data_IF_965656733099
#
_entry.id   IF_965656733099
#
_cell.length_a   1.000
_cell.length_b   1.000
_cell.length_c   1.000
_cell.angle_alpha   90.00
_cell.angle_beta   90.00
_cell.angle_gamma   90.00
#
_symmetry.space_group_name_H-M   'P 1'
#
loop_
_entity.id
_entity.type
_entity.pdbx_description
1 polymer ?
#
# COMPACT_ATOMS: atom_id res chain seq x y z
N UNK A 1 -28.31 8.19 20.42
CA UNK A 1 -28.23 8.72 18.84
C UNK A 1 -26.98 7.84 18.61
N UNK A 2 -27.14 6.78 17.57
CA UNK A 2 -26.07 6.05 17.39
C UNK A 2 -25.75 7.33 16.04
N UNK A 3 -24.21 7.43 15.73
CA UNK A 3 -23.15 7.27 15.02
C UNK A 3 -22.91 6.58 13.87
N UNK A 4 -22.88 6.96 12.56
CA UNK A 4 -22.70 6.08 11.28
C UNK A 4 -21.63 4.83 11.67
N UNK A 5 -20.71 5.89 12.25
CA UNK A 5 -19.14 4.68 12.45
C UNK A 5 -19.77 3.50 12.98
N UNK A 6 -20.84 3.49 13.91
CA UNK A 6 -21.34 2.21 14.87
C UNK A 6 -22.43 1.24 14.30
N UNK A 7 -22.55 1.91 13.23
CA UNK A 7 -22.77 1.05 11.99
C UNK A 7 -21.85 -0.03 11.39
N UNK A 8 -21.86 -1.54 11.75
CA UNK A 8 -20.38 -1.33 11.42
C UNK A 8 -20.76 -3.53 10.88
N UNK A 9 -20.21 -3.66 9.71
CA UNK A 9 -20.52 -5.23 9.17
C UNK A 9 -19.99 -5.89 8.38
N UNK A 10 -19.38 -7.00 8.62
CA UNK A 10 -18.35 -7.72 8.15
C UNK A 10 -18.97 -8.70 6.52
N UNK A 11 -20.17 -8.71 7.03
CA UNK A 11 -21.55 -9.70 5.92
C UNK A 11 -20.78 -11.31 6.18
N UNK A 12 -20.19 -11.37 7.17
CA UNK A 12 -19.25 -12.58 7.35
C UNK A 12 -20.72 -14.00 7.74
N UNK A 13 -21.66 -12.92 8.42
CA UNK A 13 -23.12 -13.74 9.09
C UNK A 13 -23.84 -14.73 7.83
N UNK A 14 -24.41 -15.78 7.66
CA UNK A 14 -25.05 -16.54 6.54
C UNK A 14 -26.17 -16.24 5.57
N UNK A 15 -26.64 -15.13 6.90
CA UNK A 15 -27.98 -14.38 6.22
C UNK A 15 -27.79 -13.27 6.81
N UNK A 16 -28.46 -12.16 6.09
CA UNK A 16 -28.68 -10.57 6.52
C UNK A 16 -29.03 -10.47 8.05
N UNK A 17 -28.38 -9.59 8.30
CA UNK A 17 -28.42 -9.25 9.67
C UNK A 17 -29.60 -7.72 9.70
N UNK A 18 -30.89 -8.54 9.81
CA UNK A 18 -32.19 -7.67 9.77
C UNK A 18 -32.11 -6.46 11.14
N UNK A 19 -31.32 -6.74 11.95
CA UNK A 19 -31.15 -5.53 13.10
C UNK A 19 -30.29 -4.60 12.44
N UNK A 20 -29.53 -4.81 11.53
CA UNK A 20 -28.96 -3.89 10.84
C UNK A 20 -29.48 -2.92 9.99
N UNK A 21 -29.91 -3.79 8.45
CA UNK A 21 -30.31 -4.07 7.66
C UNK A 21 -31.91 -4.25 7.63
N UNK A 22 -32.68 -3.55 8.11
CA UNK A 22 -34.07 -3.96 8.92
C UNK A 22 -35.12 -3.44 7.07
N UNK A 23 -35.11 -2.48 6.52
CA UNK A 23 -35.36 -1.88 5.18
C UNK A 23 -34.97 -2.10 3.94
N UNK A 24 -34.19 -3.26 4.22
CA UNK A 24 -34.04 -3.65 2.61
C UNK A 24 -34.91 -3.86 1.54
N UNK A 25 -34.42 -3.44 0.44
CA UNK A 25 -35.79 -3.79 -0.79
C UNK A 25 -35.68 -3.51 -2.46
N UNK A 26 -36.20 -3.94 -2.94
CA UNK A 26 -35.75 -4.21 -4.12
C UNK A 26 -37.11 -4.06 -5.09
N UNK A 27 -37.62 -2.36 -5.92
CA UNK A 27 -37.89 -2.41 -7.06
C UNK A 27 -38.92 -3.00 -7.94
N UNK A 28 -38.07 -3.93 -8.98
CA UNK A 28 -38.59 -4.30 -9.56
C UNK A 28 -39.25 -5.46 -9.18
N UNK A 29 -40.50 -5.63 -10.33
CA UNK A 29 -41.53 -6.50 -10.33
C UNK A 29 -40.81 -8.14 -9.85
N UNK A 30 -41.26 -8.93 -8.77
CA UNK A 30 -40.58 -9.87 -8.47
C UNK A 30 -39.00 -9.87 -7.93
N UNK A 31 -38.47 -8.67 -7.81
CA UNK A 31 -37.56 -9.01 -7.80
C UNK A 31 -37.31 -9.28 -6.41
N UNK A 32 -35.95 -10.21 -5.97
CA UNK A 32 -35.16 -10.54 -5.22
C UNK A 32 -34.95 -9.57 -4.28
N UNK A 33 -35.14 -9.56 -2.89
CA UNK A 33 -34.42 -8.69 -2.10
C UNK A 33 -32.89 -8.62 -2.04
N UNK A 34 -31.51 -8.01 -1.77
CA UNK A 34 -30.59 -8.52 -1.58
C UNK A 34 -30.31 -9.39 -0.46
N UNK A 35 -29.04 -10.27 -0.60
CA UNK A 35 -28.75 -10.77 0.00
C UNK A 35 -27.44 -11.00 0.55
N UNK A 36 -26.72 -12.40 0.89
CA UNK A 36 -25.38 -12.21 1.37
C UNK A 36 -24.57 -13.39 1.11
N UNK A 37 -24.92 -14.01 0.01
CA UNK A 37 -24.09 -15.71 -0.25
C UNK A 37 -22.31 -15.17 -0.20
N UNK A 38 -21.80 -16.36 0.35
CA UNK A 38 -20.12 -15.99 0.50
C UNK A 38 -19.47 -15.31 1.39
N UNK A 39 -20.60 -14.40 2.29
CA UNK A 39 -19.68 -13.44 3.05
C UNK A 39 -19.60 -11.76 2.44
N UNK A 40 -20.71 -11.14 1.47
CA UNK A 40 -20.65 -10.52 0.84
C UNK A 40 -21.78 -9.75 0.78
N UNK A 41 -22.50 -9.14 1.09
CA UNK A 41 -23.37 -8.02 0.72
C UNK A 41 -23.79 -8.10 -0.81
N UNK A 42 -24.54 -9.12 -1.90
CA UNK A 42 -25.18 -9.29 -3.03
C UNK A 42 -26.28 -7.90 -2.76
N UNK A 43 -26.03 -6.99 -3.91
CA UNK A 43 -27.58 -6.64 -4.26
C UNK A 43 -27.91 -6.50 -5.63
N UNK A 44 -29.36 -6.94 -6.18
CA UNK A 44 -29.40 -7.20 -7.48
C UNK A 44 -29.12 -5.89 -7.97
N UNK A 45 -28.53 -5.95 -9.55
CA UNK A 45 -28.44 -4.96 -10.55
C UNK A 45 -29.19 -4.97 -11.21
N UNK A 46 -30.60 -4.58 -11.33
CA UNK A 46 -31.99 -4.49 -12.63
C UNK A 46 -32.44 -3.38 -12.72
N UNK A 47 -33.07 -3.61 -13.72
CA UNK A 47 -34.36 -2.34 -13.87
C UNK A 47 -35.16 -1.74 -13.07
N UNK A 48 -35.13 -2.39 -11.52
CA UNK A 48 -35.45 -1.31 -10.58
C UNK A 48 -34.60 -1.08 -9.33
N UNK A 49 -35.02 -0.29 -8.60
CA UNK A 49 -33.99 0.60 -7.38
C UNK A 49 -33.17 -1.44 -6.19
N UNK A 50 -32.85 -1.51 -6.40
CA UNK A 50 -32.93 -2.91 -4.94
C UNK A 50 -31.43 -2.25 -4.15
N UNK A 51 -31.77 -1.97 -3.11
CA UNK A 51 -30.38 -1.69 -2.01
C UNK A 51 -30.53 -2.64 -0.50
N UNK A 52 -29.44 -2.89 0.12
CA UNK A 52 -29.14 -2.55 1.49
C UNK A 52 -29.47 -1.04 2.30
N UNK A 53 -30.67 -1.47 2.87
CA UNK A 53 -30.93 -0.18 3.64
C UNK A 53 -31.22 -0.08 5.06
N UNK A 54 -30.19 0.35 5.97
CA UNK A 54 -29.88 0.50 7.26
C UNK A 54 -31.71 0.93 8.12
N UNK A 55 -32.04 0.72 9.40
CA UNK A 55 -32.60 1.69 9.81
C UNK A 55 -32.19 3.02 10.15
N UNK A 56 -33.53 3.93 10.10
CA UNK A 56 -32.94 5.54 9.87
C UNK A 56 -32.89 5.70 10.97
N UNK A 57 -32.03 5.82 12.02
CA UNK A 57 -31.30 6.12 13.23
C UNK A 57 -29.77 6.51 13.50
N UNK A 58 -29.34 7.22 12.57
CA UNK A 58 -28.02 7.29 12.54
C UNK A 58 -27.91 9.25 12.31
N UNK A 59 -26.68 9.01 12.54
CA UNK A 59 -26.82 10.44 12.20
C UNK A 59 -24.65 10.53 11.51
N UNK A 60 -25.13 11.29 10.82
CA UNK A 60 -23.42 11.63 10.02
C UNK A 60 -22.54 12.91 10.87
N UNK A 61 -23.22 13.60 11.86
CA UNK A 61 -22.30 14.49 12.49
C UNK A 61 -20.79 14.11 13.33
N UNK A 62 -19.73 14.54 12.77
CA UNK A 62 -18.79 13.66 13.39
C UNK A 62 -17.94 12.54 13.39
N UNK A 63 -18.80 12.29 11.99
CA UNK A 63 -19.04 10.44 11.67
C UNK A 63 -18.58 10.05 10.67
N UNK A 64 -18.62 8.68 10.05
CA UNK A 64 -18.47 8.48 8.65
C UNK A 64 -19.45 7.27 8.58
N UNK A 65 -19.75 7.13 7.13
CA UNK A 65 -19.84 5.09 6.62
C UNK A 65 -18.80 5.09 5.47
N UNK A 66 -18.30 3.77 5.57
CA UNK A 66 -17.27 3.43 4.57
C UNK A 66 -17.99 1.75 4.55
N UNK A 67 -17.66 1.75 3.05
CA UNK A 67 -17.61 0.39 2.74
C UNK A 67 -16.70 -0.20 1.72
N UNK A 68 -16.18 -1.26 1.32
CA UNK A 68 -15.74 -1.98 0.18
C UNK A 68 -16.55 -2.02 -0.95
N UNK A 69 -16.62 -1.96 -1.95
CA UNK A 69 -17.60 -1.83 -3.19
C UNK A 69 -16.60 -2.65 -4.43
N UNK A 70 -17.20 -3.44 -5.13
CA UNK A 70 -17.42 -4.63 -6.65
C UNK A 70 -18.46 -3.75 -7.05
N UNK A 71 -18.45 -2.94 -8.06
CA UNK A 71 -19.46 -2.77 -9.14
C UNK A 71 -19.92 -4.10 -9.78
N UNK A 72 -21.10 -3.13 -10.68
CA UNK A 72 -21.94 -4.50 -11.68
C UNK A 72 -21.00 -4.19 -12.68
N UNK A 73 -20.84 -5.38 -13.52
CA UNK A 73 -20.63 -5.08 -14.96
C UNK A 73 -21.28 -4.37 -15.80
N UNK A 74 -20.80 -3.79 -17.14
CA UNK A 74 -21.53 -3.24 -17.71
C UNK A 74 -22.94 -4.40 -18.51
N UNK A 75 -22.34 -5.24 -18.56
CA UNK A 75 -23.03 -5.75 -18.89
C UNK A 75 -23.98 -6.42 -20.52
N UNK A 76 -23.30 -5.20 -21.20
CA UNK A 76 -23.80 -5.13 -22.53
C UNK A 76 -24.96 -3.69 -22.78
N UNK A 77 -25.04 -3.20 -21.44
CA UNK A 77 -25.64 -1.91 -21.43
C UNK A 77 -25.75 -0.66 -22.38
N UNK A 78 -26.41 -0.28 -22.60
CA UNK A 78 -26.10 1.07 -23.47
C UNK A 78 -26.62 2.78 -22.44
N UNK A 79 -27.17 2.81 -21.48
CA UNK A 79 -27.72 3.17 -20.88
C UNK A 79 -27.16 3.19 -18.70
N UNK A 80 -27.91 3.51 -18.07
CA UNK A 80 -27.04 3.91 -16.82
C UNK A 80 -26.93 2.59 -16.05
N UNK A 81 -25.83 2.23 -16.02
CA UNK A 81 -25.55 1.37 -14.83
C UNK A 81 -24.59 1.56 -13.74
N UNK A 82 -25.42 1.59 -12.15
CA UNK A 82 -24.30 2.10 -11.10
C UNK A 82 -24.68 1.56 -10.33
N UNK A 83 -24.12 1.86 -9.37
CA UNK A 83 -24.04 0.95 -7.62
C UNK A 83 -23.34 2.54 -6.98
N UNK A 84 -24.02 3.05 -5.64
CA UNK A 84 -24.15 4.03 -4.70
C UNK A 84 -24.06 3.43 -3.55
N UNK A 85 -23.04 4.17 -2.77
CA UNK A 85 -23.18 4.67 -1.05
C UNK A 85 -24.18 5.79 -1.27
N UNK A 86 -25.10 5.54 0.09
CA UNK A 86 -26.17 6.85 0.20
C UNK A 86 -26.37 6.57 1.91
N UNK A 87 -26.02 8.42 2.03
CA UNK A 87 -26.83 8.94 3.08
C UNK A 87 -28.03 9.13 2.71
N UNK A 88 -29.68 9.15 3.46
CA UNK A 88 -30.61 9.51 2.97
C UNK A 88 -31.18 10.07 4.36
N UNK A 89 -31.93 10.84 3.95
CA UNK A 89 -32.50 11.95 5.08
C UNK A 89 -34.11 11.34 4.77
N UNK A 90 -34.76 11.82 6.34
CA UNK A 90 -36.10 11.65 6.39
C UNK A 90 -37.33 12.72 4.90
N UNK A 91 -36.14 13.99 4.67
CA UNK A 91 -36.89 14.65 3.37
C UNK A 91 -36.94 13.98 1.81
N UNK A 92 -37.70 13.78 1.36
CA UNK A 92 -38.00 12.99 -0.03
C UNK A 92 -36.70 13.55 -0.93
N UNK A 93 -36.05 13.09 -1.39
CA UNK A 93 -35.37 13.66 -2.65
C UNK A 93 -33.64 14.76 -2.13
N UNK A 94 -33.31 14.52 -0.84
CA UNK A 94 -32.36 14.81 0.07
C UNK A 94 -31.71 13.77 0.57
N UNK A 95 -30.09 14.07 0.04
CA UNK A 95 -29.48 12.49 0.14
C UNK A 95 -27.69 12.77 -0.40
N UNK A 96 -26.95 12.49 0.55
CA UNK A 96 -25.54 12.56 0.15
C UNK A 96 -25.27 11.42 -1.04
N UNK A 97 -24.09 11.42 -2.27
CA UNK A 97 -24.44 10.44 -3.18
C UNK A 97 -22.89 10.20 -3.67
N UNK A 98 -22.62 8.56 -3.50
CA UNK A 98 -21.00 8.61 -3.43
C UNK A 98 -21.59 7.06 -4.71
N UNK A 99 -21.19 7.78 -6.07
CA UNK A 99 -21.35 7.17 -6.87
C UNK A 99 -20.43 6.22 -8.06
N UNK A 100 -20.46 4.91 -7.72
CA UNK A 100 -20.01 4.36 -9.03
C UNK A 100 -20.20 3.99 -10.10
N UNK A 101 -20.49 4.81 -11.76
CA UNK A 101 -21.11 5.00 -12.94
C UNK A 101 -20.37 3.95 -13.91
N UNK A 102 -20.46 2.64 -14.21
CA UNK A 102 -19.47 1.50 -14.89
C UNK A 102 -19.99 2.08 -16.39
N UNK A 103 -20.74 3.02 -16.68
CA UNK A 103 -21.44 2.73 -18.31
C UNK A 103 -20.35 3.79 -18.00
N UNK A 104 -20.27 5.20 -17.75
CA UNK A 104 -19.50 6.64 -18.18
C UNK A 104 -17.86 6.27 -17.64
N UNK A 105 -17.59 5.35 -16.49
CA UNK A 105 -16.46 4.78 -15.99
C UNK A 105 -16.33 6.37 -15.35
N UNK A 106 -17.29 6.98 -14.42
CA UNK A 106 -17.03 8.09 -13.49
C UNK A 106 -17.70 7.62 -12.18
N UNK A 107 -16.79 8.38 -10.80
CA UNK A 107 -17.01 8.64 -9.80
C UNK A 107 -17.40 10.07 -9.26
N UNK A 108 -19.15 9.96 -8.79
CA UNK A 108 -19.55 10.78 -8.92
C UNK A 108 -20.68 11.31 -7.17
N UNK A 109 -20.11 12.21 -7.29
CA UNK A 109 -19.66 12.95 -5.49
C UNK A 109 -20.79 14.20 -5.83
N UNK A 110 -22.41 13.89 -4.74
CA UNK A 110 -23.04 15.02 -4.86
C UNK A 110 -24.04 15.13 -3.65
N UNK A 111 -24.44 16.24 -3.37
CA UNK A 111 -25.51 16.74 -2.61
C UNK A 111 -26.75 16.88 -2.76
N UNK A 112 -27.75 16.06 -2.75
CA UNK A 112 -29.15 15.88 -3.75
C UNK A 112 -30.26 17.15 -2.78
N UNK A 113 -30.77 17.94 -3.10
CA UNK A 113 -31.61 18.40 -2.60
C UNK A 113 -32.75 18.31 -3.86
N UNK A 114 -33.78 18.18 -3.34
CA UNK A 114 -35.12 17.95 -4.64
C UNK A 114 -34.46 16.58 -5.76
N UNK A 115 -33.77 15.78 -5.37
CA UNK A 115 -33.14 14.91 -6.60
C UNK A 115 -31.84 15.57 -7.12
N UNK A 116 -31.71 17.06 -7.16
CA UNK A 116 -30.80 17.37 -7.74
C UNK A 116 -29.24 18.14 -6.98
N UNK A 117 -28.18 18.20 -7.72
CA UNK A 117 -27.22 18.82 -7.08
C UNK A 117 -26.85 19.78 -8.34
N UNK A 118 -26.39 21.22 -8.12
CA UNK A 118 -25.60 21.88 -9.03
C UNK A 118 -24.56 22.34 -9.26
N UNK A 119 -23.79 21.18 -8.31
CA UNK A 119 -21.69 21.33 -8.61
C UNK A 119 -21.51 19.94 -8.04
N UNK A 120 -21.77 18.97 -8.76
CA UNK A 120 -21.46 17.77 -8.46
C UNK A 120 -19.72 17.41 -8.77
N UNK A 121 -19.05 16.84 -7.75
CA UNK A 121 -17.63 16.33 -7.98
C UNK A 121 -17.76 14.93 -8.69
N UNK A 122 -16.67 15.55 -9.67
CA UNK A 122 -17.06 13.72 -10.80
C UNK A 122 -15.38 13.67 -10.84
N UNK A 123 -15.03 12.84 -10.91
CA UNK A 123 -13.24 11.96 -11.11
C UNK A 123 -13.70 10.62 -11.88
N UNK A 124 -12.27 10.54 -12.74
CA UNK A 124 -12.26 8.97 -13.72
C UNK A 124 -12.66 8.12 -12.36
N UNK A 125 -13.46 7.02 -12.84
CA UNK A 125 -13.35 5.49 -11.49
C UNK A 125 -12.14 5.13 -12.21
N UNK A 126 -11.13 4.12 -11.17
CA UNK A 126 -10.21 3.42 -11.24
C UNK A 126 -11.06 2.39 -10.01
N UNK A 127 -10.62 0.87 -10.62
CA UNK A 127 -11.44 -0.21 -9.69
C UNK A 127 -10.30 -0.50 -8.40
N UNK A 128 -8.93 -0.46 -8.65
CA UNK A 128 -7.93 -0.46 -7.53
C UNK A 128 -7.83 1.03 -6.47
N UNK A 129 -7.50 1.98 -6.96
CA UNK A 129 -7.84 2.78 -6.58
C UNK A 129 -8.98 3.45 -5.30
N UNK A 130 -10.55 3.10 -5.81
CA UNK A 130 -11.56 3.03 -5.91
C UNK A 130 -12.45 1.72 -5.01
N UNK A 131 -11.51 1.07 -4.71
CA UNK A 131 -12.01 0.04 -4.30
C UNK A 131 -12.97 -0.38 -2.49
N UNK A 132 -12.56 0.86 -2.05
CA UNK A 132 -13.43 1.61 -0.91
C UNK A 132 -13.72 3.14 -0.84
N UNK A 133 -14.95 2.93 -0.67
CA UNK A 133 -15.74 4.36 -0.47
C UNK A 133 -15.85 4.63 0.84
N UNK A 134 -15.96 6.40 1.24
CA UNK A 134 -15.90 6.67 2.63
C UNK A 134 -16.75 8.51 1.99
N UNK A 135 -18.33 8.44 3.04
CA UNK A 135 -18.52 9.74 3.45
C UNK A 135 -18.10 9.87 4.60
N UNK A 136 -17.75 11.24 4.85
CA UNK A 136 -17.41 11.79 6.43
C UNK A 136 -17.74 12.99 6.52
N UNK A 137 -17.96 13.56 7.63
CA UNK A 137 -18.32 14.94 8.43
C UNK A 137 -17.47 15.00 9.55
N UNK A 138 -16.61 16.39 9.38
CA UNK A 138 -15.85 16.86 10.68
C UNK A 138 -16.21 17.89 10.51
N UNK A 139 -15.83 18.68 11.83
CA UNK A 139 -15.86 20.01 11.79
C UNK A 139 -16.42 21.08 10.94
N UNK A 140 -17.88 20.48 10.33
CA UNK A 140 -18.41 21.43 9.24
C UNK A 140 -18.34 20.97 7.68
N UNK A 141 -17.32 19.52 7.78
CA UNK A 141 -16.90 19.61 6.08
C UNK A 141 -17.27 18.44 5.84
N UNK A 142 -18.26 18.19 4.79
CA UNK A 142 -18.21 16.91 4.56
C UNK A 142 -17.21 16.64 3.50
N UNK A 143 -16.87 15.18 3.40
CA UNK A 143 -15.45 14.76 2.81
C UNK A 143 -16.31 13.10 1.88
N UNK A 144 -15.95 13.22 0.86
CA UNK A 144 -16.06 11.50 -0.05
C UNK A 144 -14.58 11.57 -0.24
N UNK A 145 -14.24 10.24 -0.01
CA UNK A 145 -13.04 9.65 0.15
C UNK A 145 -12.61 8.11 -0.42
N UNK A 146 -11.59 8.12 -1.33
CA UNK A 146 -11.28 6.68 -1.52
C UNK A 146 -10.13 5.86 -1.31
N UNK A 147 -10.18 4.59 -0.91
CA UNK A 147 -8.97 3.83 -0.24
C UNK A 147 -9.01 2.75 -1.47
N UNK A 148 -7.78 2.34 -1.88
CA UNK A 148 -7.33 0.69 -2.52
C UNK A 148 -7.45 -0.38 -1.32
N UNK A 149 -7.31 0.23 -0.27
CA UNK A 149 -7.18 -0.81 1.20
C UNK A 149 -7.91 -0.73 2.35
N UNK A 150 -9.21 0.30 2.33
CA UNK A 150 -9.86 0.69 3.70
C UNK A 150 -9.29 1.54 4.74
N UNK A 151 -7.52 1.68 4.46
CA UNK A 151 -7.03 1.72 5.88
C UNK A 151 -6.71 3.42 5.75
N UNK A 152 -5.97 3.97 4.19
CA UNK A 152 -5.92 4.63 3.69
C UNK A 152 -6.40 5.19 2.81
N UNK A 153 -7.21 6.52 3.63
CA UNK A 153 -8.50 6.95 2.78
C UNK A 153 -7.62 8.37 2.22
N UNK A 154 -8.03 8.99 0.84
CA UNK A 154 -7.49 10.07 -0.03
C UNK A 154 -9.01 10.59 -0.09
N UNK A 155 -9.22 11.81 0.53
CA UNK A 155 -9.94 12.73 -0.14
C UNK A 155 -10.06 13.30 -1.34
N UNK A 156 -11.16 12.64 -2.27
CA UNK A 156 -11.27 13.05 -3.63
C UNK A 156 -12.08 14.08 -4.14
N UNK A 157 -12.97 14.54 -2.90
CA UNK A 157 -14.14 15.93 -2.95
C UNK A 157 -14.21 16.52 -1.96
N UNK A 158 -14.46 17.53 -1.20
CA UNK A 158 -14.60 18.10 0.09
C UNK A 158 -15.90 19.33 -0.33
N UNK A 159 -17.15 19.65 0.74
CA UNK A 159 -17.87 20.68 0.96
C UNK A 159 -17.98 21.04 2.00
N UNK A 160 -18.77 22.22 2.20
CA UNK A 160 -18.98 22.57 3.59
C UNK A 160 -20.68 21.43 3.57
N UNK A 161 -20.45 21.12 5.18
CA UNK A 161 -21.60 19.86 5.24
C UNK A 161 -22.94 20.67 5.20
N UNK A 162 -23.88 20.00 4.73
CA UNK A 162 -25.22 20.49 4.98
C UNK A 162 -26.00 20.47 6.22
N UNK A 163 -26.63 21.25 6.75
CA UNK A 163 -27.41 21.46 8.12
C UNK A 163 -27.72 20.11 8.81
N UNK A 164 -28.46 19.27 7.85
CA UNK A 164 -29.46 18.17 8.29
C UNK A 164 -28.43 16.61 7.97
N UNK A 165 -26.93 17.04 8.06
CA UNK A 165 -25.69 15.49 8.53
C UNK A 165 -26.31 15.44 9.86
N UNK A 166 -26.45 16.38 10.94
CA UNK A 166 -26.92 16.08 12.31
C UNK A 166 -27.99 16.14 12.37
N UNK A 167 -29.10 15.30 11.09
CA UNK A 167 -30.21 14.76 11.85
C UNK A 167 -29.99 12.96 12.53
N UNK A 168 -30.74 12.75 13.08
CA UNK A 168 -31.07 11.53 14.07
C UNK A 168 -31.52 10.46 13.23
N UNK A 169 -32.38 10.72 12.54
CA UNK A 169 -33.09 9.62 11.73
C UNK A 169 -32.39 9.43 10.35
N UNK A 170 -31.09 9.89 10.13
CA UNK A 170 -30.20 9.46 8.58
C UNK A 170 -30.35 7.70 8.23
N UNK A 171 -30.76 7.31 6.80
CA UNK A 171 -30.53 5.78 6.80
C UNK A 171 -29.15 6.22 5.69
N UNK A 172 -28.21 4.65 5.99
CA UNK A 172 -27.21 4.22 5.28
C UNK A 172 -28.13 3.30 4.13
N UNK A 173 -28.02 3.39 2.49
CA UNK A 173 -28.21 2.36 2.05
C UNK A 173 -26.95 2.43 1.10
N UNK A 174 -26.88 1.39 0.75
CA UNK A 174 -25.81 0.67 -0.41
C UNK A 174 -26.95 0.00 -1.55
N UNK A 175 -27.06 0.71 -2.40
CA UNK A 175 -27.41 0.50 -3.73
C UNK A 175 -27.18 0.39 -4.91
N UNK A 176 -27.53 -0.66 -5.75
CA UNK A 176 -27.38 -0.48 -7.22
C UNK A 176 -28.64 -0.23 -8.28
N UNK A 177 -28.42 -0.47 -9.61
CA UNK A 177 -29.44 -0.02 -10.61
C UNK A 177 -29.24 -0.21 -11.92
N UNK A 178 -29.91 -0.32 -13.05
CA UNK A 178 -29.30 -0.13 -14.11
C UNK A 178 -30.82 -0.10 -15.02
N UNK A 179 -30.86 0.80 -16.36
CA UNK A 179 -31.69 0.60 -16.90
C UNK A 179 -32.12 0.19 -18.13
N UNK A 180 -30.80 -0.84 -18.34
CA UNK A 180 -30.61 -1.66 -19.52
C UNK A 180 -29.78 -2.88 -19.59
N UNK A 181 -29.20 -3.80 -20.44
CA UNK A 181 -28.18 -4.99 -20.15
C UNK A 181 -28.96 -6.04 -19.43
N UNK A 182 -28.01 -7.04 -19.41
CA UNK A 182 -27.96 -8.34 -18.62
C UNK A 182 -27.91 -7.85 -17.35
N UNK A 183 -28.61 -8.54 -16.49
CA UNK A 183 -29.08 -8.28 -14.91
C UNK A 183 -27.76 -8.58 -14.40
N UNK A 184 -26.89 -8.16 -13.21
CA UNK A 184 -26.09 -8.62 -12.28
C UNK A 184 -25.94 -8.29 -11.06
N UNK A 185 -25.29 -8.07 -10.26
CA UNK A 185 -25.02 -7.55 -9.01
C UNK A 185 -23.99 -6.43 -8.66
N UNK A 186 -23.94 -5.76 -7.95
CA UNK A 186 -23.32 -5.38 -7.09
C UNK A 186 -22.43 -5.61 -5.89
N UNK A 187 -21.82 -5.67 -5.46
CA UNK A 187 -21.12 -6.88 -4.28
C UNK A 187 -20.74 -5.37 -2.89
N UNK A 188 -20.97 -5.76 -1.92
CA UNK A 188 -20.34 -4.43 -1.02
C UNK A 188 -19.85 -5.79 0.06
N UNK A 189 -18.47 -4.99 1.08
CA UNK A 189 -18.33 -5.56 2.09
C UNK A 189 -17.77 -5.09 3.31
N UNK A 190 -17.39 -5.10 4.09
CA UNK A 190 -17.01 -4.58 5.47
C UNK A 190 -17.33 -2.72 5.46
N UNK A 191 -18.50 -2.95 5.82
CA UNK A 191 -18.86 -1.55 6.25
C UNK A 191 -18.40 -1.19 7.83
N UNK A 192 -17.76 -0.11 7.78
CA UNK A 192 -16.90 0.60 8.52
C UNK A 192 -16.22 0.20 9.20
N UNK A 193 -15.91 -1.31 9.10
CA UNK A 193 -14.90 -1.98 9.56
C UNK A 193 -13.18 -2.06 8.74
N UNK A 194 -12.65 -1.97 9.52
CA UNK A 194 -10.96 -1.98 9.20
C UNK A 194 -10.18 -3.29 8.55
N UNK A 195 -10.30 -3.65 7.27
CA UNK A 195 -9.64 -4.66 6.90
C UNK A 195 -8.32 -5.10 7.77
N UNK A 196 -7.90 -6.04 8.34
CA UNK A 196 -6.94 -6.34 9.14
C UNK A 196 -5.76 -7.10 8.07
N UNK A 197 -4.54 -7.13 8.36
CA UNK A 197 -3.39 -7.12 7.93
C UNK A 197 -3.33 -8.27 8.91
N UNK A 198 -3.02 -9.57 8.09
CA UNK A 198 -2.48 -10.60 8.80
C UNK A 198 -1.10 -10.62 9.00
N UNK A 199 -0.43 -10.94 10.15
CA UNK A 199 0.66 -11.34 10.74
C UNK A 199 1.72 -12.10 9.43
N UNK A 200 2.51 -11.50 9.45
CA UNK A 200 3.31 -11.97 8.17
C UNK A 200 4.92 -11.56 7.67
N UNK A 201 5.66 -12.42 7.17
CA UNK A 201 6.69 -12.42 5.98
C UNK A 201 5.98 -12.56 5.06
N UNK A 202 6.68 -11.26 3.60
CA UNK A 202 6.39 -12.23 2.25
C UNK A 202 7.09 -11.67 1.65
N UNK A 203 7.77 -12.38 0.75
CA UNK A 203 8.35 -11.97 -0.32
C UNK A 203 8.10 -12.33 -1.54
N UNK A 204 7.92 -11.32 -2.01
CA UNK A 204 7.34 -11.39 -3.59
C UNK A 204 8.31 -10.78 -4.80
N UNK A 205 8.31 -11.70 -6.19
CA UNK A 205 8.75 -11.39 -7.35
C UNK A 205 8.00 -10.75 -8.37
N UNK A 206 7.67 -9.77 -8.85
CA UNK A 206 6.71 -9.73 -10.40
C UNK A 206 7.89 -10.00 -11.75
N UNK A 207 7.15 -11.74 -11.66
CA UNK A 207 7.88 -12.24 -12.99
C UNK A 207 6.97 -11.81 -14.52
N UNK A 208 6.09 -11.63 -14.76
CA UNK A 208 5.58 -10.92 -15.54
C UNK A 208 5.69 -9.42 -16.06
N UNK A 209 6.04 -8.80 -14.87
CA UNK A 209 6.99 -7.19 -15.60
C UNK A 209 5.30 -6.66 -15.35
N UNK A 210 4.32 -6.88 -15.21
CA UNK A 210 3.01 -6.11 -15.42
C UNK A 210 2.73 -5.28 -14.08
N UNK A 211 4.07 -4.84 -13.01
CA UNK A 211 3.77 -3.73 -12.26
C UNK A 211 2.84 -4.55 -10.72
N UNK A 212 2.39 -5.39 -11.02
CA UNK A 212 1.72 -6.42 -10.04
C UNK A 212 3.00 -7.35 -9.04
N UNK A 213 2.50 -7.99 -7.86
CA UNK A 213 2.70 -8.94 -7.37
C UNK A 213 2.00 -10.04 -6.69
N UNK A 214 0.77 -10.27 -7.45
CA UNK A 214 -0.83 -10.72 -7.42
C UNK A 214 -0.88 -12.19 -8.45
N UNK A 215 0.66 -12.18 -9.91
CA UNK A 215 0.56 -13.33 -10.00
C UNK A 215 0.33 -14.70 -9.55
N UNK A 216 0.09 -16.04 -10.04
CA UNK A 216 0.03 -17.10 -8.90
C UNK A 216 1.44 -17.77 -8.69
N UNK A 217 2.42 -16.68 -8.99
CA UNK A 217 3.41 -17.43 -8.40
C UNK A 217 4.86 -16.40 -8.45
N UNK A 218 4.40 -15.67 -7.89
CA UNK A 218 5.09 -13.87 -7.77
C UNK A 218 5.45 -14.06 -6.05
N UNK A 219 4.40 -14.73 -5.07
CA UNK A 219 4.45 -14.93 -3.57
C UNK A 219 5.28 -16.13 -3.70
N UNK A 220 6.89 -16.07 -3.45
CA UNK A 220 7.94 -16.87 -3.29
C UNK A 220 7.78 -17.53 -1.71
N UNK A 221 7.29 -16.52 -1.02
CA UNK A 221 7.59 -16.65 0.60
C UNK A 221 8.21 -18.35 1.17
N UNK A 222 6.86 -19.28 0.34
CA UNK A 222 7.31 -20.48 0.77
C UNK A 222 8.20 -21.27 0.52
N UNK A 223 8.63 -20.61 -0.75
CA UNK A 223 9.71 -21.56 -1.51
C UNK A 223 10.99 -21.27 -0.51
N UNK A 224 11.24 -19.45 0.02
CA UNK A 224 12.32 -19.34 0.56
C UNK A 224 12.31 -19.76 2.00
N UNK A 225 10.91 -19.99 2.59
CA UNK A 225 11.37 -19.95 4.40
C UNK A 225 11.82 -21.86 4.08
N UNK A 226 11.62 -22.43 3.40
CA UNK A 226 12.05 -24.06 3.43
C UNK A 226 13.50 -24.00 2.87
N UNK A 227 14.48 -23.28 2.45
CA UNK A 227 15.86 -23.20 2.57
C UNK A 227 16.69 -22.30 3.62
N UNK A 228 15.98 -21.00 3.83
CA UNK A 228 16.55 -20.51 5.07
C UNK A 228 16.01 -18.85 5.33
N UNK A 229 16.36 -18.19 5.67
CA UNK A 229 15.30 -16.48 5.85
C UNK A 229 16.13 -16.01 4.70
N UNK A 230 15.60 -14.97 4.45
CA UNK A 230 16.32 -13.50 3.19
C UNK A 230 17.70 -13.13 4.45
N UNK A 231 18.50 -13.05 3.62
CA UNK A 231 19.56 -11.56 4.03
C UNK A 231 19.56 -10.48 3.13
N UNK A 232 19.50 -9.04 4.12
CA UNK A 232 19.61 -7.71 3.70
C UNK A 232 20.76 -7.31 4.21
N UNK A 233 21.59 -6.88 3.13
CA UNK A 233 22.54 -5.54 3.71
C UNK A 233 22.12 -4.61 2.79
N UNK A 234 21.92 -3.50 3.97
CA UNK A 234 22.03 -1.43 3.32
C UNK A 234 23.17 -0.73 4.20
N UNK A 235 23.22 0.58 3.61
CA UNK A 235 23.41 1.24 3.70
C UNK A 235 24.96 1.54 4.25
N UNK A 236 25.25 1.70 5.21
CA UNK A 236 27.30 2.11 5.78
C UNK A 236 27.42 0.72 6.67
N UNK A 237 26.77 -0.41 6.44
CA UNK A 237 27.37 -1.22 6.71
C UNK A 237 28.69 -2.02 6.58
N UNK A 238 29.72 -1.13 6.71
CA UNK A 238 30.95 -1.07 6.29
C UNK A 238 32.25 -0.49 7.50
N UNK A 239 33.27 -1.69 8.24
CA UNK A 239 33.96 -1.34 9.03
C UNK A 239 34.27 -0.02 9.16
N UNK A 240 33.61 1.24 8.40
CA UNK A 240 34.53 2.53 8.22
C UNK A 240 32.91 3.51 8.45
N UNK A 241 32.84 4.58 9.28
CA UNK A 241 31.65 5.20 9.40
C UNK A 241 31.79 6.65 7.95
N UNK A 242 32.70 6.98 7.54
CA UNK A 242 32.53 7.70 6.28
C UNK A 242 32.73 7.51 4.76
N UNK A 243 32.35 5.81 4.89
CA UNK A 243 32.01 5.17 3.65
C UNK A 243 31.11 5.56 3.03
N UNK A 244 30.69 5.53 1.59
CA UNK A 244 29.77 5.91 0.70
C UNK A 244 28.75 4.73 1.35
N UNK A 245 27.52 4.81 1.04
CA UNK A 245 26.51 4.27 1.14
C UNK A 245 26.86 3.35 -0.43
N UNK A 246 26.35 1.95 -0.17
CA UNK A 246 26.56 1.15 -0.56
C UNK A 246 25.10 0.71 -1.24
N UNK A 247 24.81 0.58 -2.25
CA UNK A 247 23.37 -0.11 -3.23
C UNK A 247 23.14 -1.57 -2.34
N UNK A 248 21.74 -1.44 -1.35
CA UNK A 248 21.53 -2.42 -0.97
C UNK A 248 21.26 -3.12 -1.87
N UNK A 249 21.41 -4.44 -0.79
CA UNK A 249 21.46 -6.12 -1.14
C UNK A 249 20.26 -7.11 -0.80
N UNK A 250 20.04 -7.74 -1.29
CA UNK A 250 18.89 -8.58 -0.76
C UNK A 250 19.33 -10.25 -1.36
N UNK A 251 19.52 -11.49 -0.72
CA UNK A 251 20.00 -12.56 -1.11
C UNK A 251 18.93 -13.20 -0.32
N UNK A 252 18.78 -14.44 -1.43
CA UNK A 252 17.31 -15.27 -1.23
C UNK A 252 17.54 -16.91 -1.60
N UNK A 253 16.86 -17.90 -0.81
CA UNK A 253 17.28 -19.42 -1.77
C UNK A 253 16.21 -19.90 -2.20
N UNK A 254 15.54 -19.97 -2.95
CA UNK A 254 14.32 -20.47 -3.10
C UNK A 254 14.32 -21.97 -2.98
N UNK A 255 13.24 -22.71 -2.65
CA UNK A 255 12.85 -24.34 -2.98
C UNK A 255 12.67 -24.36 -4.34
N UNK A 256 13.12 -24.97 -5.25
CA UNK A 256 12.59 -25.44 -7.05
C UNK A 256 12.75 -27.21 -6.71
N UNK A 257 12.60 -27.91 -5.59
CA UNK A 257 12.11 -29.37 -6.13
C UNK A 257 10.67 -29.72 -7.01
N UNK A 258 10.36 -29.14 -7.68
CA UNK A 258 8.67 -29.43 -8.79
C UNK A 258 9.40 -28.50 -10.20
N UNK A 259 10.73 -27.87 -9.97
CA UNK A 259 10.97 -27.59 -10.83
C UNK A 259 10.12 -26.21 -11.85
N UNK A 260 9.55 -25.30 -10.88
CA UNK A 260 8.88 -24.14 -11.06
C UNK A 260 9.54 -23.03 -11.57
N UNK A 261 10.77 -22.91 -10.86
CA UNK A 261 11.81 -21.41 -11.01
C UNK A 261 12.68 -22.45 -12.00
N UNK A 262 12.78 -22.83 -12.87
CA UNK A 262 14.28 -23.49 -13.87
C UNK A 262 13.26 -22.99 -15.33
N UNK A 263 14.15 -22.02 -16.26
CA UNK A 263 13.72 -21.18 -17.46
C UNK A 263 13.82 -22.52 -18.36
N UNK A 264 14.92 -23.61 -18.07
CA UNK A 264 15.06 -25.12 -18.86
C UNK A 264 13.90 -26.09 -18.97
N UNK A 265 12.84 -25.69 -17.95
CA UNK A 265 11.99 -26.86 -18.09
C UNK A 265 10.74 -26.12 -19.02
N UNK A 266 10.14 -26.90 -20.00
CA UNK A 266 8.66 -26.62 -20.68
C UNK A 266 7.68 -26.55 -19.79
N UNK A 267 7.62 -27.69 -18.85
CA UNK A 267 6.77 -27.71 -18.06
C UNK A 267 6.49 -26.55 -16.99
N UNK A 268 7.88 -25.53 -16.86
CA UNK A 268 7.69 -25.16 -16.26
C UNK A 268 6.42 -23.60 -16.45
N UNK A 269 5.40 -23.07 -15.18
CA UNK A 269 4.02 -22.24 -15.91
C UNK A 269 4.80 -20.45 -16.07
N UNK A 270 6.03 -20.62 -15.22
CA UNK A 270 6.63 -19.27 -15.40
C UNK A 270 7.90 -19.23 -16.38
N UNK A 271 8.42 -20.02 -17.23
CA UNK A 271 9.59 -20.69 -17.42
C UNK A 271 9.73 -19.06 -18.37
N UNK A 272 8.84 -18.87 -19.10
CA UNK A 272 9.77 -17.50 -20.08
C UNK A 272 9.34 -16.38 -19.48
N UNK A 273 8.72 -16.20 -18.67
CA UNK A 273 8.82 -15.18 -17.61
C UNK A 273 9.54 -14.31 -16.58
N UNK A 274 10.98 -15.69 -16.18
CA UNK A 274 11.85 -15.44 -15.65
C UNK A 274 13.01 -14.18 -16.58
N UNK A 275 13.24 -12.94 -15.84
CA UNK A 275 13.73 -12.02 -16.42
C UNK A 275 14.51 -11.50 -15.14
N UNK A 276 15.83 -11.38 -15.79
CA UNK A 276 16.85 -10.85 -15.33
C UNK A 276 16.03 -9.11 -15.06
N UNK A 277 16.41 -8.92 -13.77
CA UNK A 277 16.06 -7.35 -13.34
C UNK A 277 13.93 -7.27 -12.95
N UNK A 278 13.62 -8.65 -13.03
CA UNK A 278 12.38 -8.71 -12.68
C UNK A 278 11.93 -7.94 -11.27
N UNK A 279 11.22 -7.29 -11.24
CA UNK A 279 11.07 -6.30 -9.29
C UNK A 279 11.05 -7.60 -8.53
N UNK A 280 11.15 -7.15 -7.09
CA UNK A 280 11.63 -7.74 -5.43
C UNK A 280 10.98 -6.75 -4.67
N UNK A 281 9.62 -7.41 -3.80
CA UNK A 281 9.60 -6.40 -2.13
C UNK A 281 9.73 -7.93 -1.62
N UNK A 282 10.35 -7.83 -0.38
CA UNK A 282 10.26 -8.05 0.84
C UNK A 282 9.92 -7.14 1.94
N UNK A 283 8.33 -7.72 2.24
CA UNK A 283 7.90 -7.21 3.46
C UNK A 283 7.24 -7.77 4.77
N UNK A 284 6.87 -6.97 5.87
CA UNK A 284 6.82 -8.04 7.27
C UNK A 284 5.44 -7.21 7.75
N UNK A 285 4.02 -8.18 7.79
CA UNK A 285 3.29 -7.39 8.59
C UNK A 285 3.84 -7.49 10.19
N UNK A 286 3.52 -6.70 10.94
CA UNK A 286 3.07 -6.86 12.52
C UNK A 286 2.10 -6.28 13.27
N UNK A 287 1.30 -6.58 14.18
CA UNK A 287 0.23 -5.80 14.61
C UNK A 287 -0.44 -4.67 13.89
N UNK A 288 -0.82 -5.20 12.41
CA UNK A 288 -1.95 -4.81 11.42
C UNK A 288 -1.17 -3.64 11.10
N UNK A 289 0.80 -3.52 11.06
CA UNK A 289 1.24 -2.44 10.72
C UNK A 289 2.37 -3.32 9.44
N UNK A 290 1.70 -2.48 8.22
CA UNK A 290 3.12 -3.18 7.32
C UNK A 290 4.19 -2.56 7.24
N UNK A 291 4.97 -3.22 7.23
CA UNK A 291 6.74 -3.02 7.42
C UNK A 291 7.45 -3.46 5.64
N UNK A 292 7.66 -2.29 5.03
CA UNK A 292 8.18 -2.52 4.03
C UNK A 292 9.56 -3.04 4.48
N UNK A 293 10.34 -4.24 3.63
CA UNK A 293 12.08 -4.57 3.95
C UNK A 293 12.84 -4.22 3.26
N UNK A 294 12.20 -4.72 2.17
CA UNK A 294 13.26 -4.59 0.68
C UNK A 294 12.15 -4.09 -0.45
N UNK A 295 13.26 -3.23 -1.36
CA UNK A 295 12.53 -3.12 -2.70
C UNK A 295 13.72 -2.66 -3.65
N UNK A 296 13.69 -3.68 -5.18
CA UNK A 296 14.27 -3.67 -5.88
C UNK A 296 14.44 -4.22 -6.88
N UNK A 297 15.18 -4.95 -7.39
CA UNK A 297 15.36 -5.90 -8.68
C UNK A 297 16.31 -7.18 -8.61
N UNK A 298 15.90 -8.24 -9.16
CA UNK A 298 16.92 -9.49 -9.38
C UNK A 298 18.07 -8.53 -10.35
N UNK A 299 19.20 -9.26 -9.46
CA UNK A 299 20.74 -9.29 -10.30
C UNK A 299 21.31 -10.07 -11.59
N UNK A 300 20.73 -11.31 -10.36
CA UNK A 300 21.57 -12.72 -10.83
C UNK A 300 20.26 -13.78 -10.37
N UNK A 301 20.05 -15.02 -10.97
CA UNK A 301 19.73 -16.09 -10.36
C UNK A 301 20.45 -17.10 -11.06
N UNK A 302 20.63 -18.24 -9.95
CA UNK A 302 21.32 -19.27 -10.47
C UNK A 302 21.14 -20.37 -9.87
N UNK A 303 20.17 -21.40 -10.86
CA UNK A 303 19.57 -22.44 -10.76
C UNK A 303 20.62 -23.80 -10.48
N UNK A 304 20.34 -24.08 -9.54
CA UNK A 304 20.92 -25.37 -8.83
C UNK A 304 20.16 -26.87 -8.83
N UNK A 305 20.14 -27.56 -10.14
CA UNK A 305 19.74 -28.78 -10.76
C UNK A 305 20.03 -29.96 -10.17
N UNK A 306 20.86 -30.02 -9.51
CA UNK A 306 21.55 -31.44 -8.81
C UNK A 306 20.60 -32.33 -7.69
N UNK A 307 20.46 -33.30 -7.59
CA UNK A 307 19.59 -34.49 -7.25
C UNK A 307 19.63 -33.63 -5.59
N UNK A 308 20.73 -33.46 -4.85
CA UNK A 308 21.51 -33.68 -3.71
C UNK A 308 20.64 -31.99 -3.30
N UNK A 309 20.64 -30.95 -4.80
CA UNK A 309 20.51 -29.75 -4.25
C UNK A 309 19.59 -28.84 -5.67
N UNK A 310 18.29 -28.85 -4.97
CA UNK A 310 17.01 -28.24 -6.14
C UNK A 310 16.38 -27.20 -5.73
N UNK A 311 17.84 -26.24 -5.43
CA UNK A 311 17.40 -24.83 -5.18
C UNK A 311 17.78 -23.40 -6.38
N UNK A 312 17.15 -22.44 -6.19
CA UNK A 312 17.94 -21.05 -7.11
C UNK A 312 18.19 -20.26 -5.82
N UNK A 313 19.29 -19.52 -6.32
CA UNK A 313 20.03 -18.46 -5.24
C UNK A 313 19.63 -17.64 -6.35
N UNK A 314 18.99 -16.39 -5.51
CA UNK A 314 18.77 -15.23 -5.72
C UNK A 314 19.34 -14.02 -5.07
N UNK A 315 20.44 -13.15 -5.80
CA UNK A 315 20.63 -12.08 -5.60
C UNK A 315 19.50 -11.04 -6.04
N UNK A 316 19.55 -9.49 -5.44
CA UNK A 316 18.62 -8.86 -5.78
C UNK A 316 19.59 -7.62 -5.10
N UNK A 317 19.24 -6.11 -6.19
CA UNK A 317 20.15 -5.01 -5.83
C UNK A 317 18.95 -4.15 -5.55
N UNK A 318 18.79 -3.06 -4.89
CA UNK A 318 17.92 -1.81 -4.60
C UNK A 318 17.52 -1.24 -6.00
N UNK A 319 16.79 -0.35 -5.53
CA UNK A 319 16.62 1.07 -6.75
C UNK A 319 17.54 1.64 -7.13
N UNK A 320 18.66 1.92 -5.66
CA UNK A 320 20.00 2.53 -6.62
C UNK A 320 20.62 1.75 -7.47
N UNK A 321 20.81 1.10 -7.66
CA UNK A 321 21.03 0.30 -8.98
C UNK A 321 21.04 0.93 -10.34
N UNK A 322 19.67 1.58 -10.25
CA UNK A 322 19.05 2.63 -11.21
C UNK A 322 20.03 3.45 -11.82
N UNK A 323 20.65 3.80 -10.39
CA UNK A 323 21.57 5.24 -11.04
C UNK A 323 22.93 4.73 -11.76
N UNK A 324 23.34 3.63 -11.40
CA UNK A 324 24.79 2.74 -11.60
C UNK A 324 24.63 2.66 -13.24
N UNK A 325 25.63 3.04 -14.32
CA UNK A 325 25.95 3.21 -15.30
C UNK A 325 24.62 3.90 -16.11
N UNK A 326 24.29 4.63 -15.85
CA UNK A 326 22.97 5.80 -16.57
C UNK A 326 24.30 6.85 -16.82
N UNK A 327 24.37 6.91 -18.23
CA UNK A 327 25.09 8.27 -18.17
C UNK A 327 24.02 9.09 -18.23
N UNK A 328 23.89 10.43 -17.75
CA UNK A 328 23.01 11.16 -17.85
C UNK A 328 24.20 13.23 -18.54
N UNK A 329 23.62 13.64 -19.22
CA UNK A 329 23.65 15.24 -19.42
C UNK A 329 22.52 16.42 -19.45
N UNK A 330 23.31 17.29 -18.66
CA UNK A 330 22.12 18.30 -17.92
C UNK A 330 22.44 19.42 -18.97
N UNK A 331 21.64 19.83 -19.01
CA UNK A 331 21.53 22.01 -19.61
C UNK A 331 22.01 22.23 -18.31
N UNK A 332 22.86 24.05 -18.19
CA UNK A 332 23.67 24.88 -17.33
C UNK A 332 22.38 25.52 -15.91
N UNK A 333 22.27 24.63 -15.21
CA UNK A 333 21.41 25.21 -13.59
C UNK A 333 22.31 26.18 -12.78
N UNK A 334 21.70 27.23 -13.13
CA UNK A 334 22.04 28.42 -12.04
C UNK A 334 21.69 28.81 -10.76
N UNK A 335 22.37 28.84 -9.87
CA UNK A 335 21.53 29.21 -8.23
C UNK A 335 21.12 28.41 -7.65
N UNK A 336 21.62 27.22 -7.23
CA UNK A 336 20.45 25.97 -7.46
C UNK A 336 20.68 25.39 -5.85
N UNK A 337 20.37 24.89 -5.12
CA UNK A 337 20.59 23.67 -4.19
C UNK A 337 20.85 22.20 -4.33
N UNK A 338 21.83 21.48 -3.86
CA UNK A 338 21.79 20.28 -3.86
C UNK A 338 21.13 19.16 -3.92
N UNK A 339 19.63 19.53 -3.32
CA UNK A 339 18.77 18.99 -3.19
C UNK A 339 17.93 19.07 -4.33
N UNK A 340 17.96 20.20 -4.95
CA UNK A 340 17.25 20.29 -6.12
C UNK A 340 17.86 19.81 -7.27
N UNK A 341 19.18 20.05 -7.05
CA UNK A 341 19.66 19.36 -8.17
C UNK A 341 20.10 17.93 -8.32
N UNK A 342 20.01 17.06 -7.05
CA UNK A 342 19.53 15.46 -6.88
C UNK A 342 18.17 14.83 -7.40
N UNK A 343 17.22 15.88 -7.59
CA UNK A 343 15.74 16.19 -8.00
C UNK A 343 16.06 16.21 -9.73
N UNK A 344 16.88 16.95 -10.44
CA UNK A 344 16.99 16.67 -11.50
C UNK A 344 18.13 15.35 -12.36
N UNK A 345 18.84 15.18 -11.29
CA UNK A 345 19.52 13.68 -11.27
C UNK A 345 18.14 12.54 -11.54
N UNK A 346 17.40 12.51 -10.63
CA UNK A 346 16.54 11.22 -10.84
C UNK A 346 15.39 11.81 -11.83
N UNK A 347 15.05 12.68 -12.00
CA UNK A 347 14.21 13.18 -12.92
C UNK A 347 15.43 12.80 -15.09
N UNK A 348 16.28 12.70 -14.89
CA UNK A 348 17.35 12.93 -15.97
C UNK A 348 17.45 11.30 -16.11
N UNK A 349 17.41 10.04 -15.12
CA UNK A 349 17.31 8.77 -15.41
C UNK A 349 16.12 8.07 -15.33
N UNK A 350 14.95 9.20 -15.15
CA UNK A 350 13.41 8.42 -15.52
C UNK A 350 13.10 8.04 -14.29
N UNK A 351 13.51 8.37 -12.86
CA UNK A 351 12.81 7.54 -11.18
C UNK A 351 11.65 8.22 -11.41
N UNK A 352 10.96 7.01 -11.11
CA UNK A 352 9.43 7.02 -11.55
C UNK A 352 8.96 6.83 -9.50
N UNK A 353 9.80 6.40 -8.72
CA UNK A 353 9.55 5.94 -7.16
C UNK A 353 9.44 7.02 -6.46
N UNK A 354 8.79 7.33 -5.20
CA UNK A 354 9.10 8.55 -4.27
C UNK A 354 9.61 8.96 -4.01
N UNK A 355 10.01 10.07 -3.44
CA UNK A 355 11.06 11.06 -3.32
C UNK A 355 11.20 11.89 -2.05
N UNK A 356 12.47 11.87 -0.85
CA UNK A 356 12.33 12.30 0.35
C UNK A 356 13.50 13.44 -0.27
N UNK A 357 13.82 14.58 -0.68
CA UNK A 357 14.65 15.01 -0.54
C UNK A 357 15.03 16.22 0.13
N UNK A 358 15.93 16.09 1.20
CA UNK A 358 15.86 18.07 1.78
C UNK A 358 16.57 18.64 0.63
N UNK A 359 15.99 20.13 0.63
CA UNK A 359 16.33 20.91 0.13
C UNK A 359 17.81 21.23 -0.04
N UNK A 360 18.84 20.97 0.85
CA UNK A 360 20.38 20.88 0.67
C UNK A 360 20.29 22.09 1.19
N UNK A 361 21.74 22.37 2.09
CA UNK A 361 22.47 23.29 2.30
C UNK A 361 23.49 24.06 1.95
N UNK A 362 23.90 23.06 0.68
CA UNK A 362 24.88 23.58 0.34
C UNK A 362 24.39 24.58 -1.29
N UNK A 363 24.86 26.10 -1.40
CA UNK A 363 24.63 26.16 -2.38
C UNK A 363 25.53 26.32 -3.54
N UNK A 364 25.13 26.14 -5.02
CA UNK A 364 25.62 25.71 -6.00
C UNK A 364 25.64 26.85 -7.18
N UNK A 365 26.68 27.66 -7.24
CA UNK A 365 26.10 29.34 -8.36
C UNK A 365 25.83 28.11 -9.73
N UNK A 366 26.62 27.52 -9.99
CA UNK A 366 26.65 26.65 -11.46
C UNK A 366 26.84 25.14 -11.22
N UNK A 367 25.38 24.36 -12.53
CA UNK A 367 26.14 23.06 -12.37
C UNK A 367 25.55 22.91 -13.76
N UNK A 368 26.27 21.77 -14.18
CA UNK A 368 26.03 20.85 -15.27
C UNK A 368 26.78 19.45 -15.50
N UNK A 369 26.18 18.85 -16.23
CA UNK A 369 27.02 17.27 -16.50
C UNK A 369 27.32 16.81 -17.89
N UNK A 370 28.29 16.54 -18.38
CA UNK A 370 28.17 16.30 -19.89
C UNK A 370 28.29 14.41 -19.31
N UNK A 371 27.84 13.64 -20.41
CA UNK A 371 28.14 12.17 -19.96
C UNK A 371 28.34 11.70 -18.91
N UNK A 372 27.84 11.87 -17.40
CA UNK A 372 28.21 11.77 -16.13
C UNK A 372 27.66 10.77 -15.50
N UNK A 373 27.66 9.58 -15.06
CA UNK A 373 26.57 8.54 -14.76
C UNK A 373 26.73 9.08 -13.32
N UNK A 374 24.95 8.87 -13.42
CA UNK A 374 24.14 9.43 -12.41
C UNK A 374 24.19 9.14 -11.31
N UNK A 375 25.25 8.03 -10.49
CA UNK A 375 25.12 7.80 -9.09
C UNK A 375 26.55 8.64 -8.75
N UNK A 376 27.42 8.65 -9.73
CA UNK A 376 28.63 9.75 -9.54
C UNK A 376 27.88 10.85 -9.55
N UNK A 377 27.19 11.55 -9.88
CA UNK A 377 26.77 12.59 -10.04
C UNK A 377 25.77 13.08 -8.54
N UNK A 378 25.08 12.28 -8.34
CA UNK A 378 24.71 11.99 -6.74
C UNK A 378 25.34 12.36 -5.83
N UNK A 379 27.02 11.21 -5.58
CA UNK A 379 27.71 11.24 -4.52
C UNK A 379 28.26 12.55 -4.67
N UNK A 380 29.13 13.19 -5.85
CA UNK A 380 29.36 14.38 -6.19
C UNK A 380 28.80 15.81 -5.31
N UNK A 381 27.31 15.82 -5.19
CA UNK A 381 26.44 16.47 -4.62
C UNK A 381 26.27 16.04 -3.29
N UNK A 382 26.54 15.05 -2.71
CA UNK A 382 25.90 15.05 -1.35
C UNK A 382 27.46 15.02 -1.16
N UNK A 383 28.87 14.55 -1.79
CA UNK A 383 30.01 15.23 -1.36
C UNK A 383 29.84 16.48 -0.98
N UNK A 384 29.74 17.30 -1.96
CA UNK A 384 29.73 18.81 -1.81
C UNK A 384 28.46 19.45 -0.53
N UNK A 385 28.34 18.53 0.29
CA UNK A 385 27.14 19.32 1.54
C UNK A 385 28.47 18.85 2.55
N UNK A 386 28.65 18.02 2.61
CA UNK A 386 29.73 17.41 3.39
C UNK A 386 29.48 16.70 4.82
N UNK A 387 29.63 15.55 5.48
CA UNK A 387 29.50 14.66 6.37
C UNK A 387 28.12 15.58 7.53
N UNK A 388 27.18 15.31 7.74
CA UNK A 388 27.03 14.11 7.88
C UNK A 388 26.06 13.55 6.82
N UNK A 389 26.19 14.06 5.51
CA UNK A 389 24.95 13.93 4.19
C UNK A 389 24.77 12.48 4.16
N UNK A 390 23.99 12.16 3.43
CA UNK A 390 23.97 10.98 3.21
C UNK A 390 22.79 10.84 2.13
N UNK A 391 22.77 10.17 0.63
CA UNK A 391 21.52 9.71 -0.04
C UNK A 391 21.83 7.83 -0.15
N UNK A 392 20.54 7.45 -0.30
CA UNK A 392 19.76 6.01 0.13
C UNK A 392 18.60 5.97 -0.32
N UNK A 393 18.46 4.74 -0.93
CA UNK A 393 17.01 3.93 -1.10
C UNK A 393 16.62 3.71 0.57
N UNK A 394 15.11 4.07 0.44
CA UNK A 394 14.38 3.63 1.95
C UNK A 394 13.93 1.71 1.62
N UNK A 395 13.60 1.17 2.49
CA UNK A 395 13.17 -0.26 2.20
C UNK A 395 11.76 -0.44 1.21
N UNK A 396 11.29 0.78 1.70
CA UNK A 396 9.53 0.76 0.77
C UNK A 396 10.10 1.76 -0.56
N UNK A 397 10.80 1.54 -1.26
CA UNK A 397 11.90 2.14 -2.73
C UNK A 397 12.03 3.78 -2.59
N UNK A 398 11.72 4.66 -1.67
CA UNK A 398 11.54 5.86 -1.92
C UNK A 398 13.13 6.36 -1.66
N UNK A 399 13.71 7.35 -2.63
CA UNK A 399 14.77 7.66 -2.76
C UNK A 399 15.00 8.91 -1.81
N UNK A 400 16.09 8.75 -1.01
CA UNK A 400 16.10 9.85 0.23
C UNK A 400 17.54 10.51 0.59
N UNK A 401 17.15 11.95 0.72
CA UNK A 401 18.46 12.94 0.44
C UNK A 401 18.24 13.42 1.71
N UNK A 402 19.37 13.41 2.33
CA UNK A 402 19.80 14.16 3.80
C UNK A 402 20.94 15.52 3.73
N UNK A 403 20.94 16.55 3.64
CA UNK A 403 21.35 17.11 3.85
C UNK A 403 22.27 17.03 5.24
N UNK A 404 23.06 18.12 5.30
CA UNK A 404 24.24 18.07 6.60
C UNK A 404 23.76 18.21 8.49
N UNK A 405 22.38 18.94 7.83
CA UNK A 405 21.38 19.00 9.05
C UNK A 405 20.32 18.52 10.15
N UNK A 406 20.58 17.12 8.86
CA UNK A 406 19.30 16.11 9.20
C UNK A 406 19.17 15.72 10.39
N UNK A 407 20.18 15.53 11.35
CA UNK A 407 20.59 15.50 12.76
C UNK A 407 20.30 16.19 13.75
N UNK A 408 19.99 17.25 13.08
CA UNK A 408 19.54 18.89 13.99
C UNK A 408 18.33 18.98 14.24
N UNK A 409 17.66 18.73 12.74
CA UNK A 409 16.49 19.56 12.52
C UNK A 409 15.69 17.97 12.54
N UNK A 410 15.64 17.44 11.29
CA UNK A 410 14.39 16.09 11.49
C UNK A 410 14.16 15.55 13.27
N UNK A 411 12.68 15.05 13.66
CA UNK A 411 11.92 15.29 14.39
C UNK A 411 12.78 13.56 14.81
N UNK A 412 12.67 12.50 13.86
CA UNK A 412 13.64 11.30 14.13
C UNK A 412 14.72 11.00 14.32
N UNK A 413 15.08 12.55 14.09
CA UNK A 413 16.73 12.50 15.01
C UNK A 413 16.85 13.21 16.34
N UNK A 414 15.84 13.62 16.57
CA UNK A 414 15.61 13.89 18.05
C UNK A 414 15.06 13.23 19.32
N UNK A 415 14.65 12.18 18.95
CA UNK A 415 13.60 11.19 19.65
C UNK A 415 14.08 10.09 18.97
N UNK A 416 14.48 9.14 20.54
CA UNK A 416 14.44 7.15 20.18
C UNK A 416 12.86 6.78 19.44
N UNK A 417 13.49 6.23 18.43
CA UNK A 417 12.94 5.69 17.62
C UNK A 417 11.84 4.27 17.54
N UNK A 418 12.64 3.57 18.86
CA UNK A 418 12.36 2.52 19.31
C UNK A 418 13.14 2.12 20.57
N UNK A 419 12.40 1.39 21.42
CA UNK A 419 13.82 0.91 22.25
C UNK A 419 13.40 -0.77 22.48
N UNK A 420 14.76 -1.29 22.56
CA UNK A 420 14.93 -2.82 22.32
C UNK A 420 15.54 -3.20 23.62
N UNK A 421 14.54 -3.76 24.39
CA UNK A 421 14.83 -4.29 25.92
C UNK A 421 14.75 -5.86 25.52
N UNK A 422 15.98 -6.72 25.74
CA UNK A 422 15.74 -8.16 25.87
C UNK A 422 15.57 -8.18 27.48
N UNK A 423 14.10 -8.47 26.98
CA UNK A 423 13.67 -9.94 28.70
C UNK A 423 14.54 -10.37 28.70
N UNK A 424 15.65 -10.73 29.84
CA UNK A 424 16.36 -12.14 29.55
C UNK A 424 15.07 -13.02 30.35
N UNK A 425 15.06 -14.13 29.69
CA UNK A 425 14.01 -15.49 29.53
C UNK A 425 14.25 -15.74 31.03
N UNK A 426 13.60 -15.81 31.62
CA UNK A 426 13.70 -16.71 33.21
C UNK A 426 14.92 -17.66 32.60
N UNK A 427 16.24 -17.75 33.58
CA UNK A 427 16.88 -18.72 33.43
C UNK A 427 16.38 -20.37 34.62
N UNK A 428 15.30 -20.79 33.93
CA UNK A 428 15.42 -22.50 35.06
C UNK A 428 16.55 -23.01 36.08
N UNK A 429 17.34 -21.98 36.00
CA UNK A 429 18.93 -22.31 36.70
C UNK A 429 18.90 -21.43 37.70
N UNK A 430 18.17 -22.01 38.55
CA UNK A 430 18.51 -21.13 40.17
C UNK A 430 19.86 -21.64 40.71
N UNK A 431 20.78 -21.70 39.95
CA UNK A 431 21.75 -22.49 40.43
C UNK A 431 22.94 -22.11 40.23
N UNK A 432 23.74 -20.65 40.19
CA UNK A 432 24.74 -19.72 40.30
C UNK A 432 24.71 -18.60 40.73
N UNK A 433 23.88 -18.01 42.05
CA UNK A 433 24.19 -16.50 42.59
C UNK A 433 25.98 -16.65 42.53
N UNK A 434 25.84 -15.37 42.04
CA UNK A 434 27.40 -14.56 42.21
C UNK A 434 28.16 -13.67 40.70
N UNK A 435 28.15 -12.89 40.49
CA UNK A 435 28.67 -12.00 39.69
C UNK A 435 28.90 -12.10 38.18
N UNK A 436 28.19 -11.26 37.83
CA UNK A 436 28.40 -10.88 36.40
C UNK A 436 27.59 -9.45 36.23
N UNK A 437 27.95 -8.76 36.54
CA UNK A 437 27.08 -7.29 36.89
C UNK A 437 27.78 -6.38 35.90
N UNK A 438 27.86 -6.35 34.50
CA UNK A 438 28.76 -5.76 33.58
C UNK A 438 28.99 -5.73 32.29
N UNK A 439 28.54 -5.33 31.80
CA UNK A 439 28.42 -5.33 30.13
C UNK A 439 30.50 -5.16 29.63
N UNK A 440 31.15 -6.97 29.36
CA UNK A 440 32.44 -6.78 28.91
C UNK A 440 33.32 -7.82 29.51
N UNK A 441 32.67 -8.64 30.67
CA UNK A 441 33.35 -9.25 31.67
C UNK A 441 33.30 -10.98 31.31
N UNK A 442 32.25 -11.59 29.78
CA UNK A 442 32.77 -12.74 29.33
C UNK A 442 33.99 -13.11 28.31
N UNK A 443 35.24 -12.97 28.67
CA UNK A 443 36.43 -12.78 27.81
C UNK A 443 36.33 -13.98 26.71
N UNK A 444 36.19 -14.09 25.28
CA UNK A 444 36.62 -15.22 24.36
C UNK A 444 38.04 -15.72 25.31
N UNK A 445 38.00 -16.82 25.78
CA UNK A 445 39.38 -17.21 26.21
C UNK A 445 40.08 -18.28 25.21
N UNK A 446 41.69 -17.53 25.57
CA UNK A 446 42.54 -17.86 24.68
C UNK A 446 42.47 -19.59 24.69
N UNK A 447 42.56 -20.15 23.92
CA UNK A 447 42.54 -21.47 23.83
C UNK A 447 43.95 -21.48 23.47
N UNK A 448 45.03 -21.95 24.58
CA UNK A 448 46.48 -21.89 24.33
C UNK A 448 46.64 -23.44 24.70
N UNK A 449 47.42 -24.31 23.73
CA UNK A 449 48.28 -25.60 23.83
C UNK A 449 48.36 -26.77 24.83
N UNK A 450 48.42 -28.00 24.37
CA UNK A 450 49.62 -29.10 24.49
C UNK A 450 48.94 -30.12 24.87
N UNK A 451 49.23 -31.07 24.04
CA UNK A 451 49.13 -32.32 24.45
C UNK A 451 49.39 -33.51 22.60
#
# INVERSE_FOLDING_TARGET
MAAFETLTDDFTAPTVDTVKWPDNYNEAIGGALPDQPAGRARVPCNQGYAAYASQPAYTLASSHVGVEVIPPSVGGATGSVFCQLLVVSSVVGTQIVFEIDVSTNLLLMAVHVDYTDEDPGVVPYDPVQHAWLRISEADGTLSWETSPDGRVWTAQHTETAPAWVSDTDLQAQLLAYRDDGANDYAFFDNVNTTPVMTDGYTVAVDWTGDGGFDGGYDDVTDAVLQRGPVTFAYGRDQARQLSPPRVGTLSMILCNADRIYSPENPDSPIADDMSPAAPVKAETVYQDTLYPLFTGRIEDFEVHPDRGDRSVDITCLDLLSLLQGNTISTELFEAQRTGTLIGVVLDAVGWTGPRDLDLGATFVPWWWLEEVDAFTAVTDLVSSEGPPSIAYVGPDGTFIFRDRHHRLLRAASLTPQATFTAVRPADCDTGHSGDCLGFGECGFGEGGFGG
#
